data_IF_212202621352
#
_entry.id   IF_212202621352
#
_cell.length_a   1.000
_cell.length_b   1.000
_cell.length_c   1.000
_cell.angle_alpha   90.00
_cell.angle_beta   90.00
_cell.angle_gamma   90.00
#
_symmetry.space_group_name_H-M   'P 1'
#
loop_
_entity.id
_entity.type
_entity.pdbx_description
1 polymer ?
#
# COMPACT_ATOMS: atom_id res chain seq x y z
N UNK A 1 -16.12 -2.37 0.66
CA UNK A 1 -14.78 -3.05 1.09
C UNK A 1 -13.80 -3.38 -0.31
N UNK A 2 -12.68 -3.16 -0.56
CA UNK A 2 -11.92 -3.13 -1.17
C UNK A 2 -11.06 -4.86 -1.28
N UNK A 3 -11.64 -5.92 -1.91
CA UNK A 3 -10.59 -6.62 -2.07
C UNK A 3 -9.79 -6.49 -2.64
N UNK A 4 -8.33 -6.74 -2.25
CA UNK A 4 -7.31 -6.59 -2.67
C UNK A 4 -7.26 -8.48 -3.67
N UNK A 5 -7.54 -8.72 -4.94
CA UNK A 5 -7.47 -9.96 -5.68
C UNK A 5 -6.29 -10.46 -5.57
N UNK A 6 -5.44 -9.61 -6.04
CA UNK A 6 -3.97 -9.89 -6.49
C UNK A 6 -2.99 -9.28 -5.43
N UNK A 7 -1.34 -9.96 -5.75
CA UNK A 7 -0.70 -9.43 -4.95
C UNK A 7 0.67 -9.35 -5.01
N UNK A 8 1.75 -8.15 -5.73
CA UNK A 8 2.47 -8.16 -6.37
C UNK A 8 3.99 -8.43 -5.49
N UNK A 9 5.06 -8.63 -6.41
CA UNK A 9 6.01 -7.91 -5.12
C UNK A 9 6.57 -6.67 -4.56
N UNK A 10 6.72 -5.87 -5.60
CA UNK A 10 6.54 -4.55 -5.89
C UNK A 10 5.72 -3.88 -4.30
N UNK A 11 4.16 -4.39 -4.21
CA UNK A 11 3.79 -3.92 -2.99
C UNK A 11 3.56 -4.28 -1.84
N UNK A 12 4.04 -5.65 -1.75
CA UNK A 12 4.86 -6.11 -0.18
C UNK A 12 6.26 -5.71 0.16
N UNK A 13 7.04 -5.06 -1.10
CA UNK A 13 8.26 -4.20 -0.63
C UNK A 13 7.61 -2.71 -0.30
N UNK A 14 6.71 -1.90 -0.68
CA UNK A 14 6.51 -0.47 -0.59
C UNK A 14 5.57 -0.88 0.73
N UNK A 15 5.16 -2.13 1.22
CA UNK A 15 4.65 -2.36 2.42
C UNK A 15 5.63 -2.52 4.07
N UNK A 16 6.37 -2.47 3.55
CA UNK A 16 8.41 -3.06 4.02
C UNK A 16 8.35 -4.22 4.40
N UNK A 17 8.17 -4.99 4.00
CA UNK A 17 8.82 -6.68 3.36
C UNK A 17 10.09 -6.36 2.53
N UNK A 18 11.11 -6.99 3.41
CA UNK A 18 12.55 -7.14 2.88
C UNK A 18 12.16 -8.40 2.05
N UNK A 19 13.27 -7.94 0.83
CA UNK A 19 13.48 -9.18 -0.15
C UNK A 19 13.94 -10.55 0.38
N UNK A 20 14.11 -10.59 1.47
CA UNK A 20 14.36 -12.10 2.35
C UNK A 20 13.17 -12.56 2.59
N UNK A 21 12.07 -12.13 3.04
CA UNK A 21 10.77 -12.03 4.10
C UNK A 21 10.13 -12.03 2.75
N UNK A 22 9.88 -11.57 1.53
CA UNK A 22 9.12 -11.85 0.27
C UNK A 22 9.75 -13.11 -0.04
N UNK A 23 10.52 -13.72 -0.04
CA UNK A 23 11.56 -15.08 -0.77
C UNK A 23 10.72 -16.06 0.38
N UNK A 24 10.73 -16.09 1.08
CA UNK A 24 10.00 -16.67 2.17
C UNK A 24 8.32 -16.80 2.45
N UNK A 25 7.83 -15.73 2.05
CA UNK A 25 6.18 -15.84 1.61
C UNK A 25 5.87 -16.44 0.48
N UNK A 26 6.33 -15.99 -0.68
CA UNK A 26 6.21 -16.48 -2.09
C UNK A 26 7.06 -18.26 -2.26
N UNK A 27 7.14 -18.57 -1.13
CA UNK A 27 8.54 -19.91 -1.73
C UNK A 27 7.20 -20.98 -2.44
N UNK A 28 7.38 -21.48 -2.87
CA UNK A 28 6.18 -22.48 -3.19
C UNK A 28 4.90 -22.41 -3.82
N UNK A 29 4.72 -21.02 -3.82
CA UNK A 29 3.59 -20.29 -4.04
C UNK A 29 3.10 -20.26 -5.94
N UNK A 30 2.19 -20.38 -6.62
CA UNK A 30 2.01 -19.96 -7.69
C UNK A 30 1.92 -18.47 -8.49
N UNK A 31 2.55 -18.61 -9.19
CA UNK A 31 1.99 -16.96 -9.44
C UNK A 31 2.20 -16.90 -11.47
N UNK A 32 1.33 -15.96 -11.59
CA UNK A 32 0.96 -15.57 -13.22
C UNK A 32 2.27 -14.36 -13.64
N UNK A 33 2.86 -14.14 -14.55
CA UNK A 33 3.15 -13.11 -15.20
C UNK A 33 2.16 -12.20 -15.62
N UNK A 34 2.24 -10.96 -15.74
CA UNK A 34 1.41 -10.31 -16.10
C UNK A 34 2.87 -8.87 -16.35
N UNK A 35 3.08 -7.66 -17.28
CA UNK A 35 3.87 -6.77 -17.77
C UNK A 35 5.11 -6.79 -17.02
N UNK A 36 6.39 -8.18 -16.93
CA UNK A 36 7.22 -8.95 -16.44
C UNK A 36 7.02 -8.49 -14.85
N UNK A 37 5.98 -8.53 -14.35
CA UNK A 37 5.81 -8.55 -13.08
C UNK A 37 4.81 -10.18 -12.40
N UNK A 38 5.19 -10.78 -11.57
CA UNK A 38 5.10 -11.56 -10.44
C UNK A 38 3.46 -11.50 -9.77
N UNK A 39 2.85 -11.90 -10.09
CA UNK A 39 1.60 -11.68 -9.39
C UNK A 39 1.49 -12.71 -8.70
N UNK A 40 0.56 -12.65 -7.60
CA UNK A 40 0.20 -13.87 -6.45
C UNK A 40 -0.82 -14.23 -6.54
N UNK A 41 -1.82 -14.82 -6.16
CA UNK A 41 -3.14 -14.82 -5.64
C UNK A 41 -2.95 -14.59 -4.01
N UNK A 42 -3.76 -13.32 -3.71
CA UNK A 42 -3.97 -12.49 -2.34
C UNK A 42 -4.38 -13.48 -1.31
N UNK A 43 -5.15 -14.68 -1.68
CA UNK A 43 -5.43 -15.72 -0.21
C UNK A 43 -4.20 -16.83 -0.25
N UNK A 44 -3.12 -16.87 -1.48
CA UNK A 44 -2.17 -18.13 -0.78
C UNK A 44 -1.16 -17.11 -0.16
N UNK A 45 -0.81 -15.52 -0.43
CA UNK A 45 -0.09 -14.81 0.22
C UNK A 45 -1.23 -15.00 1.27
N UNK A 46 -1.98 -14.74 2.09
CA UNK A 46 -2.88 -14.78 3.00
C UNK A 46 -2.03 -15.72 4.10
N UNK A 47 -2.77 -17.30 3.27
CA UNK A 47 -2.34 -18.48 4.15
C UNK A 47 -0.65 -18.88 4.52
N UNK A 48 -0.14 -18.06 3.44
CA UNK A 48 1.74 -18.50 3.58
C UNK A 48 2.24 -17.14 5.11
N UNK A 49 1.22 -15.96 4.85
CA UNK A 49 2.01 -15.32 5.83
C UNK A 49 1.07 -16.07 7.38
N UNK A 50 0.07 -16.73 7.59
CA UNK A 50 -0.52 -17.04 8.59
C UNK A 50 0.37 -17.84 8.89
N UNK A 51 0.43 -19.25 8.13
CA UNK A 51 1.78 -20.18 8.40
C UNK A 51 3.24 -19.60 9.01
N UNK A 52 3.53 -18.63 8.27
CA UNK A 52 4.67 -17.41 8.86
C UNK A 52 4.69 -17.22 10.25
N UNK A 53 3.53 -16.80 10.78
CA UNK A 53 2.82 -16.00 11.91
C UNK A 53 3.23 -17.19 13.10
N UNK A 54 2.78 -18.17 12.71
CA UNK A 54 2.37 -19.75 13.70
C UNK A 54 3.87 -20.05 13.92
N UNK A 55 5.08 -19.53 13.35
CA UNK A 55 6.17 -19.88 14.41
C UNK A 55 6.18 -19.29 15.46
N UNK A 56 6.52 -19.38 16.06
CA UNK A 56 7.05 -18.90 17.56
C UNK A 56 8.65 -17.58 17.38
N UNK A 57 9.07 -18.19 16.61
CA UNK A 57 10.43 -17.59 16.55
C UNK A 57 10.30 -16.31 15.60
N UNK A 58 9.35 -16.06 14.61
CA UNK A 58 9.05 -14.81 14.34
C UNK A 58 9.85 -13.75 15.00
N UNK A 59 10.45 -12.73 14.72
CA UNK A 59 10.95 -11.50 15.18
C UNK A 59 10.06 -10.47 15.13
N UNK A 60 9.76 -9.30 16.03
CA UNK A 60 8.64 -8.84 16.56
C UNK A 60 8.31 -7.70 15.65
N UNK A 61 9.50 -7.67 15.17
CA UNK A 61 9.37 -5.87 13.86
C UNK A 61 8.79 -7.26 12.30
N UNK A 62 9.25 -8.14 12.39
CA UNK A 62 8.62 -9.08 10.89
C UNK A 62 7.52 -9.45 11.47
N UNK A 63 6.97 -9.95 12.62
CA UNK A 63 5.38 -10.13 13.01
C UNK A 63 4.16 -9.22 12.74
N UNK A 64 4.80 -7.52 12.95
CA UNK A 64 4.01 -6.29 13.32
C UNK A 64 3.81 -6.24 11.88
N UNK A 65 5.03 -6.28 10.76
CA UNK A 65 4.57 -6.01 9.67
C UNK A 65 3.62 -7.73 8.71
N UNK A 66 4.08 -8.63 8.97
CA UNK A 66 3.04 -9.52 8.61
C UNK A 66 1.39 -9.36 9.04
N UNK A 67 1.21 -8.94 10.13
CA UNK A 67 -0.14 -8.89 10.78
C UNK A 67 -0.64 -7.46 10.31
N UNK A 68 -0.18 -6.75 9.87
CA UNK A 68 0.03 -5.42 9.59
C UNK A 68 -0.96 -5.66 8.21
N UNK A 69 0.12 -6.37 7.48
CA UNK A 69 -0.07 -6.42 5.94
C UNK A 69 -1.65 -7.51 5.56
N UNK A 70 -1.43 -8.48 6.32
CA UNK A 70 -2.84 -9.41 6.92
C UNK A 70 -4.10 -8.65 6.71
N UNK A 71 -3.82 -7.70 7.70
CA UNK A 71 -5.50 -6.59 7.82
C UNK A 71 -5.48 -5.92 6.65
N UNK A 72 -4.53 -5.54 5.84
CA UNK A 72 -4.82 -5.17 4.55
C UNK A 72 -5.79 -5.91 3.46
N UNK A 73 -4.75 -7.17 3.46
CA UNK A 73 -5.31 -8.05 2.79
C UNK A 73 -7.14 -8.42 2.77
N UNK A 74 -6.97 -8.74 4.16
CA UNK A 74 -8.40 -8.87 4.47
C UNK A 74 -9.53 -8.09 4.20
N UNK A 75 -9.12 -6.67 3.88
CA UNK A 75 -10.20 -5.34 3.66
C UNK A 75 -10.00 -4.78 5.34
N UNK A 76 -9.63 -5.57 6.30
CA UNK A 76 -9.91 -4.54 7.53
C UNK A 76 -8.68 -3.42 7.87
N UNK A 77 -8.34 -2.99 7.10
CA UNK A 77 -7.52 -1.73 7.14
C UNK A 77 -8.53 -0.28 7.09
N UNK A 78 -8.93 -0.19 8.19
CA UNK A 78 -10.14 0.30 8.40
C UNK A 78 -9.91 0.61 9.62
N UNK A 79 -9.67 -0.56 10.46
CA UNK A 79 -8.88 -0.76 12.20
C UNK A 79 -7.52 -0.50 12.34
N UNK A 80 -7.43 0.99 12.99
CA UNK A 80 -6.33 1.61 13.39
C UNK A 80 -5.94 0.88 14.70
N UNK A 81 -4.97 -0.26 14.77
CA UNK A 81 -4.45 -0.82 15.70
C UNK A 81 -3.47 0.32 16.54
N UNK A 82 -4.29 0.66 17.26
CA UNK A 82 -3.18 1.54 18.27
C UNK A 82 -2.68 0.55 19.61
N UNK A 83 -1.54 1.11 19.77
CA UNK A 83 -0.86 0.38 20.79
C UNK A 83 -1.63 0.88 21.95
N UNK A 84 -2.56 -0.45 22.50
CA UNK A 84 -3.72 0.04 24.24
C UNK A 84 -2.22 -0.08 24.95
N UNK A 85 -1.24 -0.10 25.08
CA UNK A 85 -0.26 -0.69 25.90
C UNK A 85 0.55 0.71 26.95
N UNK A 86 0.20 1.82 26.30
CA UNK A 86 0.82 3.04 27.09
C UNK A 86 -0.14 4.10 26.57
N UNK A 87 -1.14 4.27 27.57
CA UNK A 87 -2.13 5.37 27.79
C UNK A 87 -1.69 6.71 27.70
N UNK A 88 -2.04 7.08 26.60
CA UNK A 88 -2.14 8.27 26.01
C UNK A 88 -3.60 8.64 26.18
N UNK A 89 -3.84 10.53 26.97
CA UNK A 89 -5.72 10.06 27.06
C UNK A 89 -6.06 10.69 25.76
N UNK A 90 -7.04 9.93 25.91
CA UNK A 90 -8.27 9.84 24.94
C UNK A 90 -8.29 11.13 24.28
N UNK A 91 -7.91 12.48 24.54
CA UNK A 91 -8.00 14.20 23.67
C UNK A 91 -6.72 14.25 22.95
N UNK A 92 -5.44 13.68 23.32
CA UNK A 92 -4.21 13.26 22.59
C UNK A 92 -4.24 12.35 22.04
N UNK A 93 -5.27 11.46 21.65
CA UNK A 93 -5.38 10.24 20.53
C UNK A 93 -6.02 11.32 19.31
N UNK A 94 -7.02 11.99 19.59
CA UNK A 94 -8.13 12.41 19.33
C UNK A 94 -7.44 13.85 18.36
N UNK A 95 -6.40 14.03 19.20
CA UNK A 95 -5.96 15.48 18.41
C UNK A 95 -4.50 14.67 17.09
N UNK A 96 -4.06 13.59 17.35
CA UNK A 96 -3.31 12.84 16.94
C UNK A 96 -3.90 12.27 15.15
N UNK A 97 -5.34 11.95 15.24
CA UNK A 97 -5.88 11.75 14.32
C UNK A 97 -6.68 12.53 13.31
N UNK A 98 -6.71 13.74 13.84
CA UNK A 98 -7.18 15.32 13.46
C UNK A 98 -6.04 15.49 12.14
N UNK A 99 -4.95 15.80 13.24
CA UNK A 99 -3.48 16.58 12.50
C UNK A 99 -2.84 15.35 11.75
N UNK A 100 -3.27 14.23 11.54
CA UNK A 100 -2.87 13.42 10.25
C UNK A 100 -3.90 13.45 9.40
N UNK A 101 -5.07 13.45 9.48
CA UNK A 101 -6.33 14.07 8.75
C UNK A 101 -5.55 14.99 8.00
N UNK A 102 -5.42 16.23 8.62
CA UNK A 102 -5.06 17.59 7.76
C UNK A 102 -3.96 17.64 7.22
N UNK A 103 -2.96 16.47 7.63
CA UNK A 103 -1.61 16.64 6.67
C UNK A 103 -2.10 15.76 5.25
N UNK A 104 -3.13 14.66 5.34
CA UNK A 104 -3.97 13.85 4.29
C UNK A 104 -4.59 14.74 3.39
N UNK A 105 -5.14 15.91 3.76
CA UNK A 105 -5.97 16.87 3.22
C UNK A 105 -4.98 17.48 2.29
N UNK A 106 -3.33 18.11 2.78
CA UNK A 106 -3.18 18.94 2.37
C UNK A 106 -2.25 18.09 1.32
N UNK A 107 -2.07 17.04 1.38
CA UNK A 107 -0.99 16.45 0.34
C UNK A 107 -1.71 15.68 -1.25
N UNK A 108 -3.13 15.47 -0.33
CA UNK A 108 -4.19 15.65 -1.70
C UNK A 108 -4.46 17.02 -2.68
N UNK A 109 -4.75 17.93 -1.75
CA UNK A 109 -5.13 19.20 -2.54
C UNK A 109 -2.86 19.44 -3.41
N UNK A 110 -2.14 19.16 -2.76
CA UNK A 110 -1.00 19.59 -4.02
C UNK A 110 -0.54 18.15 -4.78
N UNK A 111 -1.27 16.97 -5.04
CA UNK A 111 -1.76 15.60 -6.06
C UNK A 111 -2.59 16.85 -6.77
N UNK A 112 -3.65 17.32 -6.34
CA UNK A 112 -4.40 17.82 -7.19
C UNK A 112 -3.92 19.04 -8.03
N UNK A 113 -3.51 19.91 -7.57
CA UNK A 113 -2.67 20.81 -8.19
C UNK A 113 -1.96 20.51 -9.05
N UNK A 114 -0.69 19.29 -8.89
CA UNK A 114 -0.15 19.06 -9.46
C UNK A 114 -0.33 18.12 -11.24
N UNK A 115 -1.50 17.57 -10.92
CA UNK A 115 -2.38 16.99 -11.91
C UNK A 115 -3.81 18.26 -12.95
N UNK A 116 -3.59 19.34 -12.04
CA UNK A 116 -4.20 20.44 -13.11
C UNK A 116 -3.22 20.85 -14.24
N UNK A 117 -1.84 21.09 -13.18
CA UNK A 117 -0.83 21.26 -14.23
C UNK A 117 -0.17 20.88 -15.01
N UNK A 118 -0.13 19.01 -15.19
CA UNK A 118 -0.34 18.31 -16.15
C UNK A 118 -1.29 18.34 -17.17
N UNK A 119 -2.48 18.69 -17.30
CA UNK A 119 -3.41 18.74 -17.85
C UNK A 119 -3.28 19.86 -18.77
N UNK A 120 -2.91 21.40 -18.03
CA UNK A 120 -2.51 22.25 -18.63
C UNK A 120 -1.80 22.24 -19.67
N UNK A 121 -0.28 21.86 -19.61
CA UNK A 121 0.53 21.38 -20.25
C UNK A 121 0.31 20.11 -21.28
N UNK A 122 -0.12 19.20 -21.13
CA UNK A 122 -0.88 18.21 -22.46
C UNK A 122 -1.71 19.03 -23.30
N UNK A 123 -2.56 20.33 -22.89
CA UNK A 123 -3.37 20.76 -23.77
C UNK A 123 -2.50 21.79 -24.94
N UNK A 124 -1.46 22.49 -24.19
CA UNK A 124 -0.60 23.06 -24.73
C UNK A 124 0.24 22.68 -25.94
N UNK A 125 0.36 21.03 -25.48
CA UNK A 125 1.13 20.78 -26.31
C UNK A 125 -0.19 20.25 -27.99
N UNK A 126 -0.93 19.68 -27.19
CA UNK A 126 -1.98 19.18 -28.76
C UNK A 126 -2.39 20.25 -29.20
N UNK A 127 -2.39 21.48 -28.66
CA UNK A 127 -3.14 22.89 -29.61
C UNK A 127 -1.62 23.35 -30.37
N UNK A 128 -0.53 22.91 -29.81
CA UNK A 128 0.99 23.18 -30.86
C UNK A 128 1.08 22.21 -31.83
N UNK A 129 0.56 20.84 -31.53
CA UNK A 129 0.65 19.76 -32.64
C UNK A 129 -0.36 19.72 -33.78
N UNK A 130 -0.98 20.28 -33.17
CA UNK A 130 -2.23 20.86 -34.43
C UNK A 130 -1.64 21.86 -35.29
N UNK A 131 -1.53 22.90 -34.69
CA UNK A 131 -1.00 24.19 -35.67
C UNK A 131 -0.09 23.69 -36.55
N UNK A 132 0.87 22.75 -36.27
CA UNK A 132 1.98 22.49 -36.76
C UNK A 132 1.78 21.50 -38.13
N UNK A 133 0.85 20.99 -37.81
CA UNK A 133 0.08 20.04 -39.14
C UNK A 133 -0.93 20.63 -40.40
N UNK A 134 -1.27 21.65 -39.97
CA UNK A 134 -1.93 22.48 -40.65
C UNK A 134 -1.47 23.99 -41.72
N UNK A 135 0.22 24.13 -41.70
CA UNK A 135 0.75 25.39 -42.59
C UNK A 135 2.10 24.19 -42.86
#
# INVERSE_FOLDING_TARGET
MTFIPEVTRFEMQQFGFSAYLIRQITKGLASRREWGYKIYSASEIENAIAQKLAKPRTQPNTRTVLENFLLRLRGDSNVVRVDFGKTLDNATEIQMLYTKIEQTNKQRKEVLRRVDQVLVKADRVLEKTKKTQVG
#
